data_IF_287022510821
#
_entry.id   IF_287022510821
#
_cell.length_a   1.000
_cell.length_b   1.000
_cell.length_c   1.000
_cell.angle_alpha   90.00
_cell.angle_beta   90.00
_cell.angle_gamma   90.00
#
_symmetry.space_group_name_H-M   'P 1'
#
loop_
_entity.id
_entity.type
_entity.pdbx_description
1 polymer ?
#
# COMPACT_ATOMS: atom_id res chain seq x y z
N UNK A 1 -35.08 -1.08 11.39
CA UNK A 1 -34.56 -2.30 10.42
C UNK A 1 -34.73 -1.58 9.18
N UNK A 2 -33.00 -1.21 8.63
CA UNK A 2 -32.98 -1.77 7.24
C UNK A 2 -31.54 -2.16 7.35
N UNK A 3 -31.33 -3.42 6.85
CA UNK A 3 -30.55 -4.44 6.50
C UNK A 3 -29.99 -3.75 5.35
N UNK A 4 -28.01 -3.52 5.67
CA UNK A 4 -27.31 -3.15 4.43
C UNK A 4 -27.02 -4.22 3.70
N UNK A 5 -27.86 -4.49 2.46
CA UNK A 5 -27.98 -5.05 1.74
C UNK A 5 -27.09 -4.35 0.64
N UNK A 6 -25.80 -4.91 0.34
CA UNK A 6 -24.94 -4.38 -0.78
C UNK A 6 -23.22 -4.64 -0.38
N UNK A 7 -22.46 -5.25 -0.84
CA UNK A 7 -20.92 -5.61 -0.59
C UNK A 7 -19.81 -4.55 -0.53
N UNK A 8 -19.98 -4.17 0.76
CA UNK A 8 -19.34 -3.04 1.28
C UNK A 8 -17.87 -3.03 1.18
N UNK A 9 -17.70 -3.59 0.48
CA UNK A 9 -16.06 -4.62 0.58
C UNK A 9 -15.42 -3.79 -0.82
N UNK A 10 -14.09 -3.38 -0.67
CA UNK A 10 -13.28 -3.00 -2.20
C UNK A 10 -13.67 -4.06 -3.28
N UNK A 11 -13.49 -3.97 -4.30
CA UNK A 11 -13.58 -4.86 -5.43
C UNK A 11 -13.29 -3.98 -6.49
N UNK A 12 -12.26 -4.81 -7.53
CA UNK A 12 -11.45 -4.04 -8.47
C UNK A 12 -10.58 -2.98 -8.13
N UNK A 13 -10.48 -1.68 -8.79
CA UNK A 13 -8.77 -0.87 -8.89
C UNK A 13 -9.43 0.08 -7.92
N UNK A 14 -8.84 0.34 -6.37
CA UNK A 14 -9.25 1.36 -5.90
C UNK A 14 -8.11 1.86 -4.66
N UNK A 15 -7.85 2.91 -4.25
CA UNK A 15 -7.41 4.04 -3.26
C UNK A 15 -7.31 3.59 -1.74
N UNK A 16 -7.14 3.28 -0.86
CA UNK A 16 -7.15 2.72 1.05
C UNK A 16 -6.23 3.43 1.34
N UNK A 17 -6.69 4.92 2.34
CA UNK A 17 -5.58 5.31 2.79
C UNK A 17 -5.39 4.53 4.79
N UNK A 18 -4.50 4.40 5.11
CA UNK A 18 -4.49 3.52 6.32
C UNK A 18 -4.50 4.77 7.60
N UNK A 19 -4.40 4.81 8.57
CA UNK A 19 -4.22 5.01 9.92
C UNK A 19 -2.64 5.28 10.14
N UNK A 20 -1.95 6.59 9.97
CA UNK A 20 -0.60 6.86 9.87
C UNK A 20 0.47 7.11 8.60
N UNK A 21 -0.45 7.49 7.73
CA UNK A 21 -0.24 8.14 6.24
C UNK A 21 0.29 6.75 5.50
N UNK A 22 -0.14 5.26 5.89
CA UNK A 22 0.09 4.36 4.98
C UNK A 22 -0.87 4.40 3.88
N UNK A 23 -0.88 4.04 2.71
CA UNK A 23 -1.69 3.92 1.86
C UNK A 23 -1.46 2.70 0.52
N UNK A 24 -2.46 1.94 0.10
CA UNK A 24 -2.08 0.84 -0.77
C UNK A 24 -3.56 1.62 -2.46
N UNK A 25 -2.62 1.68 -3.33
CA UNK A 25 -3.39 1.98 -4.81
C UNK A 25 -3.27 0.91 -5.36
N UNK A 26 -4.13 0.06 -5.61
CA UNK A 26 -4.18 -1.19 -6.17
C UNK A 26 -5.65 -2.17 -6.26
N UNK A 27 -4.97 -3.43 -7.30
CA UNK A 27 -6.61 -4.05 -6.92
C UNK A 27 -6.85 -4.65 -6.26
N UNK A 28 -8.01 -4.80 -5.97
CA UNK A 28 -8.97 -5.35 -4.67
C UNK A 28 -10.20 -6.52 -4.98
N UNK A 29 -10.24 -7.31 -4.14
CA UNK A 29 -11.17 -8.61 -4.58
C UNK A 29 -11.44 -9.04 -2.93
N UNK A 30 -12.97 -9.09 -2.91
CA UNK A 30 -13.64 -9.45 -1.45
C UNK A 30 -13.04 -8.54 -0.87
N UNK A 31 -12.49 -6.82 -0.46
CA UNK A 31 -11.99 -6.77 0.69
C UNK A 31 -10.74 -6.26 0.66
N UNK A 32 -10.11 -7.89 -0.07
CA UNK A 32 -8.62 -8.19 0.53
C UNK A 32 -7.75 -7.02 -0.76
N UNK A 33 -6.48 -7.00 -1.06
CA UNK A 33 -5.91 -6.68 -1.50
C UNK A 33 -5.38 -7.89 -2.96
N UNK A 34 -5.05 -7.36 -3.70
CA UNK A 34 -5.24 -8.66 -5.06
C UNK A 34 -4.43 -7.72 -6.45
N UNK A 35 -4.14 -8.85 -7.17
CA UNK A 35 -3.04 -7.98 -8.53
C UNK A 35 -2.56 -7.49 -7.95
N UNK A 36 -2.06 -6.33 -9.17
CA UNK A 36 -1.27 -5.32 -8.89
C UNK A 36 -1.30 -4.53 -8.57
N UNK A 37 -0.89 -4.10 -7.51
CA UNK A 37 -0.56 -2.60 -5.85
C UNK A 37 0.44 -2.49 -5.97
N UNK A 38 0.41 -1.01 -5.32
CA UNK A 38 1.56 -0.32 -4.37
C UNK A 38 1.24 0.12 -3.54
N UNK A 39 1.68 -0.19 -2.06
CA UNK A 39 1.91 0.05 -1.18
C UNK A 39 2.82 0.80 -0.54
N UNK A 40 2.62 2.02 0.29
CA UNK A 40 3.40 3.07 0.48
C UNK A 40 2.99 3.18 1.93
N UNK A 41 4.63 3.14 2.49
CA UNK A 41 4.72 2.61 3.99
C UNK A 41 4.73 3.88 4.81
N UNK A 42 4.84 4.03 6.01
CA UNK A 42 4.78 5.20 7.02
C UNK A 42 6.42 5.45 6.56
N UNK A 43 7.73 4.62 6.87
CA UNK A 43 8.53 4.79 6.79
C UNK A 43 9.07 5.72 5.50
N UNK A 44 8.09 6.04 4.31
CA UNK A 44 8.36 6.43 3.01
C UNK A 44 8.73 5.44 1.93
N UNK A 45 9.08 3.80 2.67
CA UNK A 45 9.43 2.70 1.68
C UNK A 45 8.08 3.03 0.99
N UNK A 46 8.08 1.74 -0.40
CA UNK A 46 7.35 1.37 -1.26
C UNK A 46 7.37 0.68 -1.93
N UNK A 47 6.49 -0.38 -1.92
CA UNK A 47 6.16 -1.48 -1.98
C UNK A 47 5.75 -1.84 -3.73
N UNK A 48 5.95 -1.83 -4.86
CA UNK A 48 5.41 -2.01 -5.97
C UNK A 48 5.38 -3.41 -6.73
N UNK A 49 3.60 -3.99 -6.89
CA UNK A 49 3.99 -6.18 -6.97
C UNK A 49 2.11 -6.37 -7.08
N UNK A 50 2.72 -8.00 -7.35
CA UNK A 50 1.24 -8.27 -7.00
C UNK A 50 1.37 -8.40 -5.58
N UNK A 51 -0.12 -8.70 -5.45
CA UNK A 51 -0.97 -9.37 -4.15
C UNK A 51 -1.93 -10.23 -4.47
N UNK A 52 -1.95 -11.35 -3.17
CA UNK A 52 -2.72 -12.47 -3.19
C UNK A 52 -3.45 -11.63 -1.60
N UNK A 53 -4.40 -11.71 -1.59
CA UNK A 53 -5.19 -12.09 -0.38
C UNK A 53 -4.46 -11.02 0.42
N UNK A 54 -4.32 -10.10 0.75
CA UNK A 54 -3.47 -9.12 1.77
C UNK A 54 -1.99 -9.04 1.62
N UNK A 55 -1.44 -10.33 0.97
CA UNK A 55 -0.06 -10.36 0.90
C UNK A 55 0.82 -10.23 -0.21
N UNK A 56 1.67 -9.18 -0.05
CA UNK A 56 2.58 -9.07 -1.00
C UNK A 56 3.17 -10.39 -1.21
N UNK A 57 3.26 -10.76 -2.59
CA UNK A 57 3.60 -11.82 -3.68
C UNK A 57 4.00 -12.10 -5.01
N UNK A 58 4.83 -13.24 -5.46
CA UNK A 58 5.30 -12.87 -6.71
C UNK A 58 6.11 -11.95 -6.91
N UNK A 59 6.10 -11.05 -7.79
CA UNK A 59 7.29 -10.37 -8.20
C UNK A 59 6.14 -8.74 -7.92
N UNK A 60 7.46 -8.24 -7.39
CA UNK A 60 7.20 -6.72 -6.96
C UNK A 60 8.92 -6.68 -6.43
N UNK A 61 8.52 -4.73 -6.19
CA UNK A 61 9.82 -4.01 -6.24
C UNK A 61 9.73 -3.10 -5.02
N UNK A 62 10.38 -3.85 -4.08
CA UNK A 62 10.61 -2.94 -2.67
C UNK A 62 11.63 -1.57 -2.86
N UNK A 63 11.18 -0.70 -3.27
CA UNK A 63 12.00 1.20 -2.91
C UNK A 63 12.23 1.22 -1.20
N UNK A 64 12.94 1.04 -0.88
CA UNK A 64 13.29 1.93 0.42
C UNK A 64 13.37 2.75 0.12
N UNK A 65 12.80 4.04 1.44
CA UNK A 65 13.31 5.14 1.24
C UNK A 65 14.62 5.70 1.71
N UNK A 66 15.67 5.66 0.82
CA UNK A 66 17.11 5.60 0.74
C UNK A 66 17.05 6.50 2.23
N UNK A 67 18.25 6.04 3.08
CA UNK A 67 19.03 6.43 3.87
C UNK A 67 19.47 7.85 3.45
N UNK A 68 18.98 9.25 3.95
CA UNK A 68 19.67 10.01 2.98
C UNK A 68 20.67 10.41 4.38
N UNK A 69 21.87 9.94 4.46
CA UNK A 69 22.80 10.59 5.31
C UNK A 69 22.78 11.73 5.46
N UNK A 70 22.48 12.65 7.30
CA UNK A 70 23.17 13.82 7.21
C UNK A 70 24.53 14.63 6.31
N UNK A 71 23.64 14.81 5.61
CA UNK A 71 24.96 15.71 4.37
C UNK A 71 25.41 16.17 5.36
N UNK A 72 27.01 16.16 5.01
CA UNK A 72 28.13 16.64 5.92
C UNK A 72 28.45 18.21 6.05
N UNK A 73 27.72 18.91 5.41
CA UNK A 73 27.52 20.41 5.80
C UNK A 73 27.46 21.13 6.90
N UNK A 74 26.58 20.49 7.89
CA UNK A 74 26.86 21.00 9.13
C UNK A 74 28.08 20.61 9.93
N UNK A 75 29.25 21.47 9.36
CA UNK A 75 30.12 21.49 10.19
C UNK A 75 30.78 22.55 10.13
N UNK A 76 30.78 23.55 9.42
CA UNK A 76 31.21 24.83 9.82
C UNK A 76 31.43 25.87 10.96
#
# INVERSE_FOLDING_TARGET
>A
MATKLGCQQPCGYGVTFYPGVERYEGEWSGGLRSGWGRMYYQDGSIYEGQWLEDRPGGQGMLRLRKYQPPSPSASA
#
